data_IF_778285013551
#
_entry.id   IF_778285013551
#
_cell.length_a   1.000
_cell.length_b   1.000
_cell.length_c   1.000
_cell.angle_alpha   90.00
_cell.angle_beta   90.00
_cell.angle_gamma   90.00
#
_symmetry.space_group_name_H-M   'P 1'
#
loop_
_entity.id
_entity.type
_entity.pdbx_description
1 polymer ?
#
# COMPACT_ATOMS: atom_id res chain seq x y z
N UNK A 1 -21.67 33.72 2.66
CA UNK A 1 -22.16 32.67 2.02
C UNK A 1 -20.73 32.02 1.17
N UNK A 2 -19.50 31.73 1.88
CA UNK A 2 -18.48 31.51 1.06
C UNK A 2 -17.71 30.61 2.11
N UNK A 3 -18.03 29.45 2.55
CA UNK A 3 -17.38 28.87 3.69
C UNK A 3 -17.45 27.12 3.36
N UNK A 4 -18.38 26.74 2.44
CA UNK A 4 -18.39 25.78 1.87
C UNK A 4 -17.53 24.87 1.11
N UNK A 5 -16.71 25.86 0.53
CA UNK A 5 -16.00 25.34 -1.34
C UNK A 5 -14.85 25.23 -0.54
N UNK A 6 -14.35 25.83 0.81
CA UNK A 6 -12.82 25.19 1.08
C UNK A 6 -12.70 24.09 1.58
N UNK A 7 -13.34 23.59 2.80
CA UNK A 7 -13.53 22.27 3.29
C UNK A 7 -13.64 21.04 1.97
N UNK A 8 -14.08 21.32 1.33
CA UNK A 8 -14.53 20.02 -0.27
C UNK A 8 -12.78 20.56 -0.95
N UNK A 9 -12.35 21.01 -1.10
CA UNK A 9 -10.65 21.44 -2.07
C UNK A 9 -9.33 20.70 -1.55
N UNK A 10 -9.43 20.29 -0.60
CA UNK A 10 -8.35 19.45 0.54
C UNK A 10 -8.27 17.91 -0.04
N UNK A 11 -9.68 17.09 0.44
CA UNK A 11 -9.77 16.01 -0.17
C UNK A 11 -9.26 15.81 -1.88
N UNK A 12 -10.23 16.81 -2.39
CA UNK A 12 -10.15 16.27 -3.69
C UNK A 12 -8.56 16.95 -4.28
N UNK A 13 -7.65 17.27 -3.95
CA UNK A 13 -6.54 18.15 -3.89
C UNK A 13 -5.23 16.59 -3.60
N UNK A 14 -5.81 16.39 -2.49
CA UNK A 14 -5.17 15.22 -2.20
C UNK A 14 -5.50 13.80 -3.03
N UNK A 15 -6.79 13.42 -3.75
CA UNK A 15 -6.79 12.66 -4.52
C UNK A 15 -6.24 12.88 -5.63
N UNK A 16 -6.36 14.19 -6.14
CA UNK A 16 -5.48 14.50 -7.25
C UNK A 16 -4.06 13.98 -6.82
N UNK A 17 -3.50 14.38 -6.27
CA UNK A 17 -2.00 14.19 -6.02
C UNK A 17 -1.67 12.87 -5.86
N UNK A 18 -2.11 12.04 -5.15
CA UNK A 18 -2.14 10.93 -5.39
C UNK A 18 -2.25 9.82 -6.17
N UNK A 19 -2.89 10.51 -7.72
CA UNK A 19 -3.10 9.75 -8.49
C UNK A 19 -1.94 10.39 -9.62
N UNK A 20 -1.04 10.66 -8.91
CA UNK A 20 0.33 11.18 -10.18
C UNK A 20 -0.41 12.94 -10.70
N UNK A 21 -1.60 13.03 -10.36
CA UNK A 21 -1.64 15.00 -11.11
C UNK A 21 -0.35 16.04 -11.08
N UNK A 22 0.26 16.95 -10.93
CA UNK A 22 1.07 17.76 -11.22
C UNK A 22 0.04 18.89 -10.29
N UNK A 23 0.90 19.53 -9.66
CA UNK A 23 0.43 20.46 -8.55
C UNK A 23 -0.82 21.99 -9.58
N UNK A 24 -0.40 21.53 -10.75
CA UNK A 24 -1.20 22.71 -11.58
C UNK A 24 -2.88 21.90 -11.38
N UNK A 25 -2.90 20.69 -12.46
CA UNK A 25 -3.65 19.76 -12.44
C UNK A 25 -4.44 20.00 -11.22
N UNK A 26 -3.75 19.29 -10.51
CA UNK A 26 -3.87 19.07 -8.51
C UNK A 26 -5.05 20.02 -8.55
N UNK A 27 -4.37 21.44 -8.39
CA UNK A 27 -5.25 22.60 -8.24
C UNK A 27 -6.56 23.02 -9.26
N UNK A 28 -6.48 22.83 -10.11
CA UNK A 28 -7.74 23.21 -10.98
C UNK A 28 -8.53 22.12 -10.82
N UNK A 29 -8.38 20.49 -10.66
CA UNK A 29 -9.26 19.58 -10.26
C UNK A 29 -9.89 20.26 -8.49
N UNK A 30 -9.33 20.61 -7.92
CA UNK A 30 -9.14 20.73 -6.64
C UNK A 30 -10.20 22.42 -6.11
N UNK A 31 -10.63 23.10 -7.75
CA UNK A 31 -11.00 24.52 -7.37
C UNK A 31 -10.31 25.24 -6.57
N UNK A 32 -8.99 25.37 -6.42
CA UNK A 32 -7.99 26.34 -5.69
C UNK A 32 -6.33 26.96 -6.90
N UNK A 33 -6.31 27.92 -6.77
CA UNK A 33 -5.45 28.40 -7.15
C UNK A 33 -4.02 27.71 -6.99
N UNK A 34 -3.17 27.64 -7.73
CA UNK A 34 -1.78 26.65 -7.79
C UNK A 34 -1.04 27.63 -6.70
N UNK A 35 -0.90 28.78 -6.23
CA UNK A 35 -0.38 29.20 -5.19
C UNK A 35 -1.12 28.86 -3.98
N UNK A 36 -2.35 28.45 -3.86
CA UNK A 36 -3.14 27.91 -2.64
C UNK A 36 -2.86 26.45 -2.33
N UNK A 37 -2.39 25.51 -3.18
CA UNK A 37 -2.07 24.11 -3.38
C UNK A 37 -0.43 23.99 -2.92
N UNK A 38 0.44 25.00 -3.24
CA UNK A 38 1.66 25.27 -2.76
C UNK A 38 1.74 25.51 -1.80
N UNK A 39 0.80 26.16 -0.55
CA UNK A 39 0.52 26.56 0.34
C UNK A 39 0.40 25.97 1.60
N UNK A 40 -0.14 24.60 1.04
CA UNK A 40 -1.38 23.24 1.71
C UNK A 40 0.04 22.49 1.61
N UNK A 41 0.78 22.09 0.71
CA UNK A 41 1.91 21.24 0.77
C UNK A 41 2.69 21.49 1.79
N UNK A 42 3.14 22.94 1.98
CA UNK A 42 3.90 23.22 2.73
C UNK A 42 3.70 23.42 4.82
N UNK A 43 2.14 23.06 4.78
CA UNK A 43 1.29 22.77 5.99
C UNK A 43 1.45 21.43 6.30
N UNK A 44 2.26 21.35 7.75
CA UNK A 44 2.60 20.33 8.11
C UNK A 44 1.31 19.28 8.23
N UNK A 45 -0.24 19.81 8.68
CA UNK A 45 -1.25 19.09 8.76
C UNK A 45 -1.61 18.28 7.71
N UNK A 46 -1.44 19.43 6.40
CA UNK A 46 -1.91 18.47 5.16
C UNK A 46 -1.35 17.53 4.62
N UNK A 47 0.55 18.09 5.32
CA UNK A 47 0.90 16.69 4.47
C UNK A 47 0.89 15.76 5.26
N UNK A 48 0.59 15.66 6.65
CA UNK A 48 0.27 14.35 7.46
C UNK A 48 -0.87 13.97 6.96
N UNK A 49 -2.19 13.98 6.69
CA UNK A 49 -3.07 13.98 5.65
C UNK A 49 -3.14 13.12 4.27
N UNK A 50 -2.16 14.13 3.62
CA UNK A 50 -1.71 13.55 2.46
C UNK A 50 -0.79 12.17 2.52
N UNK A 51 0.24 11.85 3.77
CA UNK A 51 1.00 10.87 3.86
C UNK A 51 0.14 9.88 4.24
N UNK A 52 -0.84 9.88 5.19
CA UNK A 52 -1.78 9.03 5.95
C UNK A 52 -2.72 8.44 4.74
N UNK A 53 -3.13 9.45 3.53
CA UNK A 53 -4.06 8.86 2.56
C UNK A 53 -3.35 7.95 1.83
N UNK A 54 -2.11 8.32 1.49
CA UNK A 54 -1.10 7.43 0.79
C UNK A 54 -0.69 6.12 1.01
N UNK A 55 -0.54 6.06 2.79
CA UNK A 55 -0.23 5.04 3.38
C UNK A 55 -1.49 3.76 3.10
N UNK A 56 -2.87 4.82 3.32
CA UNK A 56 -4.19 3.89 3.05
C UNK A 56 -4.18 3.33 1.37
N UNK A 57 -4.04 4.14 0.16
CA UNK A 57 -3.97 3.43 -0.94
C UNK A 57 -2.89 2.62 -1.15
N UNK A 58 -1.78 2.10 -0.52
CA UNK A 58 -0.69 1.18 -0.56
C UNK A 58 -1.13 0.32 -0.11
N UNK A 59 -1.77 0.11 1.37
CA UNK A 59 -2.65 -1.20 2.12
C UNK A 59 -3.65 -1.07 1.58
N UNK A 60 -4.23 -0.45 0.84
CA UNK A 60 -5.61 -1.45 0.13
C UNK A 60 -4.91 -1.68 -0.92
N UNK A 61 -3.73 -1.32 -1.96
CA UNK A 61 -3.38 -2.22 -3.29
C UNK A 61 -2.52 -3.48 -2.78
N UNK A 62 -2.04 -3.21 -1.64
CA UNK A 62 -1.68 -4.45 -0.76
C UNK A 62 -2.40 -5.82 -0.76
N UNK A 63 -4.01 -5.35 0.11
CA UNK A 63 -5.11 -6.17 0.05
C UNK A 63 -5.40 -7.13 -1.21
N UNK A 64 -5.86 -5.96 -2.10
CA UNK A 64 -6.08 -6.46 -3.20
C UNK A 64 -5.23 -7.35 -3.88
N UNK A 65 -3.92 -7.25 -3.94
CA UNK A 65 -2.95 -8.54 -4.62
C UNK A 65 -3.04 -9.67 -3.77
N UNK A 66 -3.32 -9.73 -2.21
CA UNK A 66 -2.95 -10.55 -1.04
C UNK A 66 -4.61 -11.77 -1.77
N UNK A 67 -5.81 -10.84 -1.95
CA UNK A 67 -7.21 -11.31 -2.16
C UNK A 67 -6.85 -11.93 -3.88
N UNK A 68 -6.41 -11.48 -4.52
CA UNK A 68 -5.88 -11.80 -6.02
C UNK A 68 -5.07 -13.46 -6.20
N UNK A 69 -4.11 -13.04 -5.05
CA UNK A 69 -3.46 -14.25 -5.18
C UNK A 69 -4.14 -15.80 -4.40
N UNK A 70 -4.57 -15.13 -3.52
CA UNK A 70 -5.11 -16.58 -2.71
C UNK A 70 -6.46 -17.05 -4.37
N UNK A 71 -7.26 -16.16 -4.75
CA UNK A 71 -8.22 -16.63 -6.16
C UNK A 71 -6.87 -17.44 -7.16
N UNK A 72 -5.62 -17.23 -7.04
CA UNK A 72 -4.99 -17.71 -7.88
C UNK A 72 -4.28 -19.28 -7.68
N UNK A 73 -3.93 -19.02 -6.04
CA UNK A 73 -3.96 -20.54 -5.42
C UNK A 73 -4.91 -21.30 -5.71
N UNK A 74 -6.52 -20.80 -5.40
CA UNK A 74 -7.60 -21.99 -5.39
C UNK A 74 -8.15 -22.50 -7.05
N UNK A 75 -7.68 -21.52 -8.06
CA UNK A 75 -8.02 -21.85 -8.98
C UNK A 75 -6.75 -22.91 -9.88
N UNK A 76 -5.10 -22.89 -9.15
CA UNK A 76 -4.54 -24.01 -9.02
C UNK A 76 -4.72 -25.31 -8.75
N UNK A 77 -5.17 -25.01 -7.37
CA UNK A 77 -5.52 -26.42 -6.60
C UNK A 77 -6.87 -26.89 -7.54
N UNK A 78 -7.73 -26.17 -8.03
CA UNK A 78 -8.80 -26.82 -8.69
C UNK A 78 -8.46 -27.39 -9.84
N UNK A 79 -7.86 -27.04 -10.95
CA UNK A 79 -6.97 -26.94 -12.17
C UNK A 79 -6.56 -29.02 -11.48
N UNK A 80 -5.53 -28.81 -10.60
CA UNK A 80 -4.59 -29.74 -10.06
C UNK A 80 -5.90 -31.04 -9.56
N UNK A 81 -7.15 -31.06 -9.11
CA UNK A 81 -8.22 -32.14 -9.00
C UNK A 81 -8.64 -32.49 -10.11
N UNK A 82 -8.90 -32.13 -11.27
CA UNK A 82 -10.12 -31.80 -12.07
C UNK A 82 -10.24 -31.60 -13.28
N UNK A 83 -8.74 -30.73 -13.67
CA UNK A 83 -7.80 -30.36 -15.11
C UNK A 83 -7.78 -31.90 -15.80
N UNK A 84 -7.55 -31.51 -17.03
CA UNK A 84 -6.96 -32.07 -18.31
C UNK A 84 -5.79 -33.02 -17.80
N UNK A 85 -5.19 -33.73 -17.77
CA UNK A 85 -3.78 -34.69 -17.46
C UNK A 85 -2.63 -33.36 -17.56
N UNK A 86 -2.71 -32.86 -19.04
CA UNK A 86 -1.80 -31.78 -18.87
C UNK A 86 -1.36 -30.76 -18.23
N UNK A 87 -3.31 -30.02 -17.97
CA UNK A 87 -3.09 -29.08 -17.28
C UNK A 87 -3.10 -29.17 -15.75
N UNK A 88 -3.62 -30.54 -15.22
CA UNK A 88 -2.90 -31.00 -13.80
C UNK A 88 -1.24 -31.02 -13.90
N UNK A 89 -0.41 -31.53 -14.89
CA UNK A 89 0.86 -31.01 -14.61
C UNK A 89 1.15 -30.08 -14.46
N UNK A 90 0.57 -28.89 -15.79
CA UNK A 90 1.09 -27.46 -15.51
C UNK A 90 0.76 -26.84 -14.06
N UNK A 91 -0.36 -27.22 -13.72
CA UNK A 91 -0.79 -26.67 -11.98
C UNK A 91 -0.06 -27.01 -11.22
N UNK A 92 0.52 -28.62 -11.07
CA UNK A 92 1.60 -29.31 -10.22
C UNK A 92 2.84 -28.14 -10.25
N UNK A 93 3.50 -28.40 -11.60
CA UNK A 93 4.88 -27.55 -11.34
C UNK A 93 4.82 -25.65 -11.41
N UNK A 94 3.72 -25.27 -11.98
CA UNK A 94 3.32 -24.01 -11.41
C UNK A 94 4.37 -23.89 -9.40
N UNK A 95 2.97 -24.26 -8.74
CA UNK A 95 2.95 -24.98 -7.62
C UNK A 95 3.88 -25.41 -6.98
N UNK A 96 4.89 -26.21 -7.48
CA UNK A 96 6.31 -26.18 -6.81
C UNK A 96 7.14 -25.27 -7.50
N UNK A 97 7.23 -24.69 -8.45
CA UNK A 97 8.18 -23.59 -9.10
C UNK A 97 7.95 -22.32 -7.82
N UNK A 98 6.93 -21.89 -7.32
CA UNK A 98 6.65 -21.07 -6.65
C UNK A 98 6.62 -21.60 -4.83
N UNK A 99 6.68 -22.23 -4.52
CA UNK A 99 6.92 -22.44 -3.24
C UNK A 99 8.09 -22.01 -2.94
N UNK A 100 9.69 -22.47 -3.28
CA UNK A 100 10.65 -21.81 -2.31
C UNK A 100 10.61 -20.38 -2.51
N UNK A 101 9.90 -19.40 -3.22
CA UNK A 101 10.12 -18.33 -3.81
C UNK A 101 9.37 -17.84 -2.42
N UNK A 102 7.85 -18.09 -2.42
CA UNK A 102 7.07 -18.09 -1.25
C UNK A 102 7.91 -17.97 0.54
N UNK A 103 8.46 -19.35 0.88
CA UNK A 103 8.90 -20.00 1.59
C UNK A 103 10.27 -18.98 1.76
N UNK A 104 11.17 -17.89 0.60
CA UNK A 104 12.02 -17.18 1.20
C UNK A 104 11.64 -15.87 1.24
N UNK A 105 10.75 -15.75 0.89
CA UNK A 105 9.78 -13.73 1.33
C UNK A 105 9.51 -13.85 2.67
N UNK A 106 8.97 -15.04 3.06
CA UNK A 106 7.94 -15.31 4.50
C UNK A 106 9.28 -15.37 5.68
N UNK A 107 10.08 -15.89 5.13
CA UNK A 107 11.27 -15.93 5.72
C UNK A 107 11.94 -14.96 6.37
N UNK A 108 12.36 -13.77 5.08
CA UNK A 108 12.94 -12.88 5.52
C UNK A 108 11.98 -11.83 6.11
N UNK A 109 10.46 -11.97 5.77
CA UNK A 109 9.58 -10.93 6.26
C UNK A 109 9.90 -11.59 7.84
N UNK A 110 9.72 -12.51 8.72
CA UNK A 110 10.03 -12.95 9.74
C UNK A 110 11.33 -12.20 10.41
N UNK A 111 12.07 -12.77 9.96
CA UNK A 111 13.56 -11.84 10.01
C UNK A 111 13.92 -10.48 10.34
N UNK A 112 13.43 -9.39 9.22
CA UNK A 112 12.92 -8.32 9.60
C UNK A 112 11.94 -7.88 10.81
N UNK A 113 10.87 -8.70 10.88
CA UNK A 113 10.22 -8.05 12.17
C UNK A 113 10.92 -8.65 13.75
N UNK A 114 11.97 -9.72 13.49
CA UNK A 114 12.40 -9.64 14.68
C UNK A 114 13.63 -9.33 14.99
N UNK A 115 14.05 -8.50 14.17
CA UNK A 115 15.46 -7.71 14.16
C UNK A 115 14.22 -6.22 14.70
N UNK A 116 13.47 -5.67 13.71
CA UNK A 116 12.57 -4.46 14.59
C UNK A 116 12.10 -4.68 15.56
N UNK A 117 11.70 -5.68 16.43
CA UNK A 117 11.52 -5.79 17.68
C UNK A 117 12.45 -5.94 18.47
N UNK A 118 14.04 -6.15 18.13
CA UNK A 118 15.01 -6.19 18.41
C UNK A 118 15.65 -4.63 19.36
N UNK A 119 15.44 -4.19 17.64
CA UNK A 119 15.39 -2.73 17.67
C UNK A 119 14.69 -2.10 18.90
N UNK A 120 13.47 -2.06 18.95
CA UNK A 120 12.58 -1.26 19.81
C UNK A 120 12.85 -1.47 21.30
N UNK A 121 13.29 -2.57 21.72
CA UNK A 121 13.68 -3.04 22.86
C UNK A 121 15.09 -2.69 23.43
N UNK A 122 15.82 -2.69 22.87
CA UNK A 122 17.45 -1.90 22.82
C UNK A 122 17.02 -0.53 23.23
N UNK A 123 15.98 -0.04 22.12
CA UNK A 123 15.64 1.89 22.31
C UNK A 123 15.26 2.21 23.43
N UNK A 124 14.61 0.58 24.47
CA UNK A 124 13.62 1.03 25.58
C UNK A 124 14.60 0.78 27.13
N UNK A 125 15.25 0.15 26.62
CA UNK A 125 16.37 -0.36 27.75
C UNK A 125 17.39 0.90 28.08
N UNK A 126 17.92 1.54 26.97
CA UNK A 126 18.48 2.80 26.70
C UNK A 126 18.24 3.76 27.53
N UNK A 127 16.26 3.94 27.39
CA UNK A 127 15.49 4.69 27.60
C UNK A 127 15.57 5.15 29.25
N UNK A 128 15.00 3.93 29.80
CA UNK A 128 15.08 3.99 31.20
C UNK A 128 16.53 3.95 32.34
N UNK A 129 17.69 3.27 31.53
CA UNK A 129 19.14 3.55 32.12
C UNK A 129 19.45 5.22 32.20
N UNK A 130 18.72 6.35 31.95
CA UNK A 130 18.92 7.42 32.40
C UNK A 130 17.65 8.26 33.25
#
# INVERSE_FOLDING_TARGET
MAGSGRQNADPILIAALLSGANIVDAAERAGVSEQTARRRLRNLEFRARLNAAGDDLVAAAARAIADANGEAVSALRDLLRDGPPAVRLGAARTILEFTPRFRAAHDHEERLALAERSVVELREERGRGR
#
